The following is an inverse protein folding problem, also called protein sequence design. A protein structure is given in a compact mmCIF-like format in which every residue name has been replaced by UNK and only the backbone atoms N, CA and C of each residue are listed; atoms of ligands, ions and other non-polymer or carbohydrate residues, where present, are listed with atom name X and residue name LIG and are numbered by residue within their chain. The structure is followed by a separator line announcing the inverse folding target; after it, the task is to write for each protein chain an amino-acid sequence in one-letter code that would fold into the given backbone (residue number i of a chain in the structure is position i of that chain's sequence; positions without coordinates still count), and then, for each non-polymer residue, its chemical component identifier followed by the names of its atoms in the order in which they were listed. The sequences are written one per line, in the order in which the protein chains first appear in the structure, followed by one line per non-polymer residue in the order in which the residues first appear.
data_IF_403001934981
#
_entry.id   IF_403001934981
#
_cell.length_a   1.000
_cell.length_b   1.000
_cell.length_c   1.000
_cell.angle_alpha   90.00
_cell.angle_beta   90.00
_cell.angle_gamma   90.00
#
_symmetry.space_group_name_H-M   'P 1'
#
loop_
_entity.id
_entity.type
_entity.pdbx_description
1 polymer ?
#
# COMPACT_ATOMS: atom_id res chain seq x y z
N UNK A 1 -17.28 -12.40 2.82
CA UNK A 1 -16.35 -13.38 2.64
C UNK A 1 -15.06 -12.79 2.88
N UNK A 2 -13.81 -13.04 3.53
CA UNK A 2 -12.69 -12.49 3.75
C UNK A 2 -12.13 -12.21 2.58
N UNK A 3 -11.60 -10.69 2.27
CA UNK A 3 -10.48 -10.91 1.30
C UNK A 3 -8.90 -11.30 1.82
N UNK A 4 -8.59 -11.83 0.67
CA UNK A 4 -7.23 -12.65 1.31
C UNK A 4 -6.23 -11.21 1.19
N UNK A 5 -5.63 -11.11 2.31
CA UNK A 5 -5.10 -10.08 2.45
C UNK A 5 -3.37 -10.15 2.63
N UNK A 6 -2.03 -9.78 1.72
CA UNK A 6 -0.74 -9.74 2.24
C UNK A 6 -0.24 -8.30 2.68
N UNK A 7 0.31 -8.85 4.27
CA UNK A 7 0.26 -7.28 4.91
C UNK A 7 2.72 -7.29 4.68
N UNK A 8 2.60 -6.03 3.73
CA UNK A 8 3.96 -5.63 3.69
C UNK A 8 4.17 -4.67 4.87
N UNK A 9 5.53 -5.20 5.55
CA UNK A 9 5.98 -3.98 6.31
C UNK A 9 7.03 -4.46 6.99
N UNK A 10 7.98 -3.20 7.15
CA UNK A 10 9.14 -3.66 8.03
C UNK A 10 9.21 -3.99 9.37
N UNK A 11 10.53 -4.75 9.47
CA UNK A 11 10.32 -5.72 10.69
C UNK A 11 10.08 -5.03 12.24
N UNK A 12 10.98 -3.70 12.42
CA UNK A 12 10.85 -2.95 13.23
C UNK A 12 8.31 -2.39 13.45
N UNK A 13 8.29 -2.35 12.52
CA UNK A 13 6.57 -2.35 12.36
C UNK A 13 6.02 -3.67 12.97
N UNK A 14 6.71 -4.70 12.47
CA UNK A 14 6.13 -5.84 13.17
C UNK A 14 4.80 -6.35 13.75
N UNK A 15 4.99 -4.84 15.18
CA UNK A 15 4.17 -4.96 16.18
C UNK A 15 2.41 -4.42 15.54
N UNK A 16 2.60 -4.23 14.26
CA UNK A 16 0.69 -3.34 13.81
C UNK A 16 0.66 -4.82 13.05
N UNK A 17 1.44 -5.20 12.38
CA UNK A 17 1.29 -6.50 11.94
C UNK A 17 0.46 -7.77 12.44
N UNK A 18 1.65 -7.92 13.94
CA UNK A 18 1.04 -8.61 14.98
C UNK A 18 -0.82 -8.36 14.90
N UNK A 19 -0.63 -6.89 15.28
CA UNK A 19 -2.00 -6.62 15.42
C UNK A 19 -3.36 -6.96 14.60
N UNK A 20 -2.91 -6.33 13.76
CA UNK A 20 -3.86 -7.08 12.51
C UNK A 20 -4.37 -8.22 12.57
N UNK A 21 -3.57 -9.46 12.62
CA UNK A 21 -3.24 -10.63 13.09
C UNK A 21 -4.18 -11.03 13.80
N UNK A 22 -4.50 -10.23 15.01
CA UNK A 22 -4.84 -10.83 16.28
C UNK A 22 -6.56 -10.34 16.05
N UNK A 23 -6.73 -8.76 15.23
CA UNK A 23 -8.11 -8.90 14.39
C UNK A 23 -8.78 -9.78 13.69
N UNK A 24 -7.78 -10.25 13.05
CA UNK A 24 -8.07 -11.12 12.48
C UNK A 24 -8.95 -12.44 12.91
N UNK A 25 -7.71 -12.88 13.86
CA UNK A 25 -8.41 -14.48 14.65
C UNK A 25 -9.45 -14.00 15.51
N UNK A 26 -9.86 -12.84 15.90
CA UNK A 26 -10.76 -12.10 16.77
C UNK A 26 -12.38 -11.66 15.64
N UNK A 27 -12.10 -12.10 14.52
CA UNK A 27 -13.33 -11.25 14.08
C UNK A 27 -13.85 -10.33 13.63
N UNK A 28 -12.91 -9.09 14.04
CA UNK A 28 -13.34 -8.01 13.86
C UNK A 28 -12.55 -7.74 12.46
N UNK A 29 -11.59 -8.58 12.26
CA UNK A 29 -10.99 -8.14 10.11
C UNK A 29 -11.26 -9.43 9.36
N UNK A 30 -12.64 -9.04 8.41
CA UNK A 30 -12.86 -10.22 7.50
C UNK A 30 -11.61 -9.82 6.84
N UNK A 31 -10.63 -11.09 6.65
CA UNK A 31 -9.44 -11.07 6.18
C UNK A 31 -8.79 -12.41 6.73
N UNK A 32 -7.92 -13.06 5.36
CA UNK A 32 -7.05 -14.43 5.18
C UNK A 32 -5.96 -13.80 4.72
N UNK A 33 -5.14 -13.81 6.31
CA UNK A 33 -3.68 -13.32 6.41
C UNK A 33 -3.13 -13.91 5.11
N UNK A 34 -2.16 -13.70 4.48
CA UNK A 34 -0.81 -14.20 3.29
C UNK A 34 0.31 -14.30 3.55
N UNK A 35 0.29 -13.30 4.80
CA UNK A 35 1.94 -12.53 4.64
C UNK A 35 2.90 -13.19 5.16
N UNK A 36 4.38 -13.01 4.67
CA UNK A 36 5.17 -13.23 5.25
C UNK A 36 5.71 -13.62 6.55
N UNK A 37 6.00 -14.36 7.25
CA UNK A 37 6.46 -14.09 8.97
C UNK A 37 8.10 -14.35 8.95
N UNK A 38 8.67 -14.84 7.89
CA UNK A 38 9.77 -14.56 7.53
C UNK A 38 10.33 -14.02 6.42
N UNK A 39 11.57 -13.70 6.37
CA UNK A 39 12.33 -12.89 4.85
C UNK A 39 12.38 -14.01 4.30
N UNK A 40 12.08 -13.68 2.52
CA UNK A 40 13.21 -14.42 1.47
C UNK A 40 14.69 -14.57 1.51
N UNK A 41 15.32 -15.37 1.81
CA UNK A 41 16.97 -15.35 2.22
C UNK A 41 17.36 -15.62 0.72
N UNK A 42 17.27 -14.81 -0.29
CA UNK A 42 17.70 -14.57 -1.47
C UNK A 42 18.13 -13.40 -2.16
N UNK A 43 18.79 -13.43 -3.30
CA UNK A 43 19.81 -12.08 -4.06
C UNK A 43 19.36 -11.58 -5.03
N UNK A 44 18.43 -13.38 -5.25
CA UNK A 44 18.10 -13.43 -7.25
C UNK A 44 16.83 -12.92 -6.88
N UNK A 45 16.41 -11.85 -7.59
CA UNK A 45 15.08 -10.91 -8.47
C UNK A 45 14.13 -11.59 -9.10
N UNK A 46 14.33 -12.71 -9.71
CA UNK A 46 13.46 -13.44 -10.46
C UNK A 46 12.93 -14.76 -9.30
N UNK A 47 14.04 -14.98 -9.04
CA UNK A 47 13.31 -16.18 -7.69
C UNK A 47 12.73 -15.52 -6.55
N UNK A 48 13.07 -14.40 -5.95
CA UNK A 48 11.94 -13.48 -5.17
C UNK A 48 11.00 -13.18 -5.95
N UNK A 49 10.77 -12.58 -7.05
CA UNK A 49 9.24 -12.37 -7.18
C UNK A 49 8.63 -13.68 -7.44
N UNK A 50 9.38 -14.73 -8.14
CA UNK A 50 8.29 -15.86 -8.56
C UNK A 50 7.97 -16.58 -7.30
N UNK A 51 8.77 -16.58 -6.28
CA UNK A 51 8.17 -17.43 -4.72
C UNK A 51 7.36 -16.83 -4.28
N UNK A 52 7.44 -14.95 -4.00
CA UNK A 52 6.70 -14.00 -3.52
C UNK A 52 4.84 -14.39 -4.53
N UNK A 53 4.87 -14.42 -5.52
CA UNK A 53 4.23 -14.83 -6.44
C UNK A 53 3.48 -16.11 -5.81
N UNK A 54 4.08 -17.18 -5.92
CA UNK A 54 3.47 -18.46 -6.44
C UNK A 54 2.89 -18.75 -4.91
N UNK A 55 3.58 -18.28 -4.02
CA UNK A 55 3.29 -19.33 -2.31
C UNK A 55 2.82 -18.23 -1.58
N UNK A 56 2.63 -17.01 -2.06
CA UNK A 56 2.03 -16.01 -1.01
C UNK A 56 1.27 -14.80 -1.47
N UNK A 57 1.21 -14.46 -2.80
CA UNK A 57 0.10 -13.58 -3.74
C UNK A 57 -0.77 -14.37 -4.48
N UNK A 58 -0.39 -15.82 -5.09
CA UNK A 58 -0.89 -16.00 -6.03
C UNK A 58 -2.65 -16.11 -5.80
N UNK A 59 -3.24 -16.20 -4.97
CA UNK A 59 -4.60 -15.58 -4.11
C UNK A 59 -4.87 -14.80 -3.49
N UNK A 60 -4.23 -13.47 -3.66
CA UNK A 60 -4.54 -12.53 -2.64
C UNK A 60 -5.36 -11.66 -3.11
N UNK A 61 -5.74 -10.75 -2.84
CA UNK A 61 -6.74 -9.73 -3.64
C UNK A 61 -6.47 -8.30 -3.26
N UNK A 62 -5.70 -8.38 -1.91
CA UNK A 62 -5.70 -6.94 -1.34
C UNK A 62 -3.63 -7.06 -0.38
N UNK A 63 -2.92 -5.65 -1.13
CA UNK A 63 -1.86 -5.28 -0.49
C UNK A 63 -2.13 -5.19 0.32
N UNK A 64 -2.01 -4.61 2.02
CA UNK A 64 -1.68 -4.15 3.19
C UNK A 64 -0.84 -3.22 3.61
N UNK A 65 -0.02 -2.16 2.70
CA UNK A 65 1.28 -1.52 3.00
C UNK A 65 1.04 -0.80 4.10
N UNK A 66 2.18 -1.05 5.77
CA UNK A 66 2.21 -0.21 6.29
C UNK A 66 3.30 0.64 6.36
N UNK A 67 3.11 1.74 6.28
CA UNK A 67 3.91 3.08 6.16
C UNK A 67 4.47 3.49 7.46
N UNK A 68 5.92 2.98 8.43
CA UNK A 68 6.21 3.27 8.87
C UNK A 68 7.44 4.42 9.03
N UNK A 69 8.40 4.95 9.92
CA UNK A 69 9.49 5.69 9.76
C UNK A 69 10.91 5.54 9.13
N UNK A 70 10.86 4.03 8.47
CA UNK A 70 11.54 4.03 7.69
C UNK A 70 11.39 3.52 6.42
N UNK A 71 9.79 3.81 6.30
CA UNK A 71 9.78 3.39 4.64
C UNK A 71 10.17 4.57 3.51
N UNK A 72 10.18 5.54 4.02
CA UNK A 72 11.05 6.33 2.75
C UNK A 72 12.00 5.81 1.75
N UNK A 73 12.04 6.22 0.14
CA UNK A 73 13.27 5.64 -0.49
C UNK A 73 14.52 5.66 -0.13
N UNK A 74 14.66 6.41 0.41
CA UNK A 74 16.56 6.98 0.96
C UNK A 74 16.44 5.94 2.65
N UNK A 75 15.65 4.70 2.95
CA UNK A 75 15.89 4.29 4.07
C UNK A 75 15.82 3.00 4.41
N UNK A 76 17.07 1.96 4.66
CA UNK A 76 16.85 0.94 4.82
C UNK A 76 16.70 -0.01 3.84
N UNK A 77 17.76 -0.22 3.08
CA UNK A 77 18.21 -0.52 1.66
C UNK A 77 17.58 -1.63 1.34
N UNK A 78 18.23 -2.96 2.20
CA UNK A 78 17.71 -4.39 2.19
C UNK A 78 16.18 -4.68 2.39
N UNK A 79 15.52 -4.17 3.32
CA UNK A 79 14.30 -4.64 3.78
C UNK A 79 13.43 -4.12 2.52
N UNK A 80 13.99 -2.27 2.07
CA UNK A 80 13.64 -1.58 1.25
C UNK A 80 13.34 -2.32 -0.31
N UNK A 81 14.46 -3.46 -0.33
CA UNK A 81 14.01 -4.46 -2.00
C UNK A 81 13.19 -5.47 -1.62
N UNK A 82 12.84 -5.95 -0.60
CA UNK A 82 11.77 -7.06 -0.34
C UNK A 82 10.38 -6.30 -0.54
N UNK A 83 10.41 -4.92 0.24
CA UNK A 83 8.83 -4.22 0.26
C UNK A 83 8.70 -4.00 -1.79
N UNK A 84 9.39 -2.99 -2.23
CA UNK A 84 9.43 -3.06 -3.09
C UNK A 84 9.14 -4.24 -4.30
N UNK A 85 9.74 -5.43 -4.29
CA UNK A 85 9.86 -6.31 -4.76
C UNK A 85 8.25 -6.71 -4.33
N UNK A 86 7.57 -6.61 -2.83
CA UNK A 86 6.41 -7.36 -2.70
C UNK A 86 5.11 -5.87 -3.41
N UNK A 87 5.63 -5.18 -3.62
CA UNK A 87 4.70 -3.63 -4.34
C UNK A 87 4.14 -4.16 -5.39
N UNK A 88 5.66 -4.48 -6.64
CA UNK A 88 5.79 -4.73 -7.57
C UNK A 88 5.21 -5.76 -8.00
N UNK A 89 4.98 -7.19 -7.38
CA UNK A 89 4.33 -8.23 -7.77
C UNK A 89 2.96 -8.13 -7.32
N UNK A 90 2.46 -7.01 -6.22
CA UNK A 90 1.44 -6.79 -5.76
C UNK A 90 0.55 -6.41 -6.90
N UNK A 91 0.95 -5.30 -7.82
CA UNK A 91 0.52 -3.85 -8.97
C UNK A 91 0.84 -4.81 -9.93
N UNK A 92 0.93 -5.51 -10.41
CA UNK A 92 1.78 -6.35 -11.56
C UNK A 92 0.30 -7.15 -11.76
N UNK A 93 -0.73 -7.40 -13.09
CA UNK A 93 -1.37 -8.20 -13.38
C UNK A 93 -0.84 -9.02 -14.84
N UNK A 94 -1.53 -10.57 -14.53
CA UNK A 94 -1.01 -11.78 -15.31
C UNK A 94 -1.99 -12.45 -15.62
N UNK A 95 -2.15 -13.13 -16.66
CA UNK A 95 -3.12 -14.05 -17.13
C UNK A 95 -3.28 -14.85 -15.87
N UNK A 96 -4.50 -15.14 -15.10
CA UNK A 96 -5.02 -15.74 -13.96
C UNK A 96 -4.55 -15.33 -12.96
N UNK A 97 -3.77 -14.18 -12.84
CA UNK A 97 -4.12 -13.50 -11.60
C UNK A 97 -3.59 -12.18 -12.04
N UNK A 98 -4.78 -11.47 -11.09
CA UNK A 98 -5.23 -10.47 -11.14
C UNK A 98 -4.53 -9.61 -10.34
N UNK A 99 -4.14 -8.24 -10.64
CA UNK A 99 -3.67 -7.39 -9.63
C UNK A 99 -4.19 -7.14 -8.39
N UNK A 100 -3.58 -7.09 -6.84
CA UNK A 100 -4.47 -6.49 -5.53
C UNK A 100 -4.55 -5.13 -5.94
N UNK A 101 -5.70 -4.86 -4.85
CA UNK A 101 -6.00 -3.24 -4.39
C UNK A 101 -4.48 -3.31 -3.87
N UNK A 102 -4.36 -1.54 -3.25
CA UNK A 102 -3.26 -1.33 -2.22
C UNK A 102 -4.06 -0.50 -1.20
N UNK A 103 -3.66 -0.83 0.06
CA UNK A 103 -3.90 -0.59 1.02
C UNK A 103 -2.80 0.31 1.76
N UNK A 104 -2.48 1.44 1.95
CA UNK A 104 -1.58 2.00 2.82
C UNK A 104 -1.83 2.73 4.11
N UNK A 105 -1.58 2.05 5.02
CA UNK A 105 -1.81 2.20 6.59
C UNK A 105 -0.65 2.97 7.24
N UNK A 106 -0.91 4.49 7.16
CA UNK A 106 0.04 5.08 7.74
C UNK A 106 0.02 5.08 9.46
N UNK A 107 1.44 4.81 9.67
CA UNK A 107 1.94 4.88 10.99
C UNK A 107 1.76 5.80 12.18
N UNK A 108 1.09 6.00 13.43
CA UNK A 108 1.30 6.99 13.83
C UNK A 108 2.55 7.79 13.69
N UNK A 109 3.80 7.31 13.98
CA UNK A 109 5.06 8.52 13.46
C UNK A 109 5.09 8.79 12.82
N UNK A 110 4.25 8.75 11.76
CA UNK A 110 4.24 8.94 10.26
C UNK A 110 3.02 10.07 10.00
N UNK A 111 2.46 10.51 11.22
CA UNK A 111 1.14 11.35 10.44
C UNK A 111 1.87 13.10 10.43
N UNK A 112 2.48 13.27 10.99
CA UNK A 112 3.00 14.66 10.76
C UNK A 112 3.50 14.89 9.70
N UNK A 113 4.40 13.43 8.93
CA UNK A 113 5.55 13.81 7.88
C UNK A 113 4.66 13.55 6.68
N UNK A 114 3.33 12.86 6.80
CA UNK A 114 2.66 12.41 5.87
C UNK A 114 1.19 13.91 5.46
N UNK A 115 0.88 14.04 6.75
CA UNK A 115 -0.75 14.72 6.79
C UNK A 115 0.12 16.46 7.10
N UNK A 116 0.21 17.04 5.99
CA UNK A 116 0.78 18.73 6.58
C UNK A 116 -0.79 19.32 7.12
N UNK A 117 -1.81 19.40 6.75
CA UNK A 117 -3.13 20.27 7.02
C UNK A 117 -3.66 20.27 5.69
N UNK A 118 -3.97 21.29 5.77
CA UNK A 118 -4.97 22.10 4.11
C UNK A 118 -3.67 23.49 4.15
N UNK A 119 -4.22 23.82 2.83
CA UNK A 119 -3.92 25.01 1.99
C UNK A 119 -4.71 25.88 1.01
N UNK A 120 -4.90 26.85 0.78
CA UNK A 120 -5.26 27.22 -0.55
C UNK A 120 -4.92 27.28 -1.51
N UNK A 121 -5.16 26.73 -2.56
CA UNK A 121 -4.91 26.60 -3.64
C UNK A 121 -5.21 27.88 -4.39
N UNK A 122 -3.86 28.31 -5.09
CA UNK A 122 -3.71 29.58 -5.86
C UNK A 122 -4.10 29.19 -7.02
N UNK A 123 -4.38 28.12 -7.64
CA UNK A 123 -5.29 27.68 -9.12
C UNK A 123 -6.91 28.10 -9.33
N UNK A 124 -7.07 27.07 -8.08
CA UNK A 124 -8.94 27.61 -8.27
C UNK A 124 -9.26 27.66 -6.61
N UNK A 125 -8.34 28.44 -5.70
CA UNK A 125 -9.11 29.26 -4.66
C UNK A 125 -9.66 28.37 -3.36
N UNK A 126 -9.90 27.25 -3.69
CA UNK A 126 -10.65 26.21 -2.97
C UNK A 126 -9.37 25.72 -1.39
N UNK A 127 -9.78 24.94 -0.41
CA UNK A 127 -8.84 24.18 0.25
C UNK A 127 -8.39 23.31 0.02
N UNK A 128 -7.25 22.93 0.10
CA UNK A 128 -6.85 21.00 -0.35
C UNK A 128 -6.08 20.44 0.46
N UNK A 129 -6.07 19.36 1.18
CA UNK A 129 -4.94 19.04 2.05
C UNK A 129 -4.40 18.67 1.44
N UNK A 130 -3.09 18.32 2.07
CA UNK A 130 -1.97 18.34 1.38
C UNK A 130 -0.97 17.32 2.58
N UNK A 131 -1.27 15.95 1.20
CA UNK A 131 -0.75 14.47 2.13
C UNK A 131 0.72 14.75 0.93
N UNK A 132 1.92 14.71 2.07
CA UNK A 132 3.27 14.17 1.24
C UNK A 132 3.26 13.13 1.34
N UNK A 133 2.86 12.31 0.47
CA UNK A 133 3.67 10.97 -0.40
C UNK A 133 4.50 11.13 -1.42
N UNK A 134 5.59 10.75 -1.43
CA UNK A 134 7.09 10.52 -1.81
C UNK A 134 7.94 10.09 -1.43
N UNK A 135 9.12 10.26 -2.33
CA UNK A 135 10.60 9.28 -1.90
C UNK A 135 10.56 9.46 -0.34
N UNK A 136 10.43 10.60 -0.01
CA UNK A 136 11.25 10.73 1.71
C UNK A 136 10.45 10.04 2.54
N UNK A 137 8.97 9.72 2.70
CA UNK A 137 7.92 9.04 3.16
C UNK A 137 7.55 7.88 2.76
N UNK A 138 7.54 7.42 1.95
CA UNK A 138 7.17 6.08 1.50
C UNK A 138 8.24 5.68 -0.02
N UNK A 139 8.05 4.39 0.00
CA UNK A 139 8.83 4.13 -1.01
C UNK A 139 8.02 4.07 -3.03
N UNK A 140 8.86 4.31 -3.60
CA UNK A 140 8.19 5.13 -5.47
C UNK A 140 6.85 4.03 -5.50
N UNK A 141 6.90 2.66 -5.55
CA UNK A 141 5.68 1.85 -6.35
C UNK A 141 4.45 2.13 -5.55
N UNK A 142 4.75 2.48 -3.90
CA UNK A 142 3.54 3.42 -3.15
C UNK A 142 3.01 4.20 -4.06
N UNK A 143 4.03 5.60 -4.15
CA UNK A 143 4.00 6.97 -4.44
C UNK A 143 3.44 7.33 -5.66
N UNK A 144 3.96 6.65 -6.67
CA UNK A 144 3.44 6.87 -8.20
C UNK A 144 2.57 6.02 -8.14
N UNK A 145 1.95 4.99 -7.79
CA UNK A 145 0.75 4.44 -7.81
C UNK A 145 -0.71 4.86 -6.61
N UNK A 146 -0.33 6.20 -5.62
CA UNK A 146 -0.84 7.19 -5.04
C UNK A 146 -1.52 8.16 -6.21
N UNK A 147 -0.36 8.93 -6.56
CA UNK A 147 -0.70 10.07 -7.70
C UNK A 147 -0.32 9.25 -9.09
N UNK A 148 -1.21 9.07 -9.70
CA UNK A 148 -1.48 8.22 -10.89
C UNK A 148 -1.79 9.86 -11.57
N UNK A 149 -0.87 9.77 -12.79
CA UNK A 149 -1.02 10.78 -13.87
C UNK A 149 -2.16 12.38 -13.65
N UNK A 150 -1.26 13.42 -13.05
CA UNK A 150 -1.21 14.83 -13.33
C UNK A 150 -2.06 15.56 -14.24
N UNK A 151 -3.76 14.90 -14.58
CA UNK A 151 -4.12 15.12 -15.32
C UNK A 151 -4.64 16.76 -15.93
N UNK A 152 -3.44 17.74 -15.49
CA UNK A 152 -3.41 19.23 -15.93
C UNK A 152 -4.26 19.59 -14.29
N UNK A 153 -4.74 18.61 -13.20
CA UNK A 153 -5.81 19.76 -12.28
C UNK A 153 -4.90 19.91 -11.22
N UNK A 154 -5.14 20.82 -10.02
CA UNK A 154 -4.41 21.51 -9.18
C UNK A 154 -4.77 20.54 -7.90
N UNK A 155 -5.10 19.33 -7.75
CA UNK A 155 -5.35 18.31 -6.65
C UNK A 155 -5.64 17.27 -7.65
N UNK A 156 -5.29 16.06 -6.63
CA UNK A 156 -5.59 14.69 -7.23
C UNK A 156 -7.45 14.55 -6.33
N UNK A 157 -8.14 13.73 -6.76
CA UNK A 157 -9.56 13.49 -5.96
C UNK A 157 -9.10 11.74 -5.86
N UNK A 158 -10.27 11.43 -5.69
CA UNK A 158 -9.79 9.45 -5.10
C UNK A 158 -9.79 8.81 -6.59
N UNK A 159 -10.62 9.14 -7.55
CA UNK A 159 -10.63 8.84 -9.04
C UNK A 159 -9.18 8.73 -9.51
N UNK A 160 -8.28 9.64 -9.66
CA UNK A 160 -6.78 9.86 -9.42
C UNK A 160 -6.10 9.05 -9.05
N UNK A 161 -6.57 8.23 -8.05
CA UNK A 161 -5.03 7.22 -6.97
C UNK A 161 -6.20 5.67 -6.85
N UNK A 162 -4.89 5.07 -7.09
CA UNK A 162 -5.07 3.44 -7.25
C UNK A 162 -5.10 3.30 -5.84
N UNK A 163 -4.12 3.26 -4.90
CA UNK A 163 -3.57 2.82 -3.80
C UNK A 163 -4.59 3.84 -2.94
N UNK A 164 -4.76 3.42 -1.62
CA UNK A 164 -6.03 3.70 -0.87
C UNK A 164 -5.16 4.19 -0.04
N UNK A 165 -5.36 5.76 1.23
CA UNK A 165 -4.45 5.77 2.37
C UNK A 165 -5.27 5.94 3.66
N UNK A 166 -4.91 5.78 4.57
CA UNK A 166 -5.34 5.55 5.76
C UNK A 166 -4.52 6.20 7.05
N UNK A 167 -5.02 6.81 8.28
CA UNK A 167 -4.28 6.44 9.40
C UNK A 167 -4.73 5.19 10.18
N UNK A 168 -3.66 4.95 10.71
CA UNK A 168 -3.74 3.45 11.60
C UNK A 168 -4.64 3.51 12.44
N UNK A 169 -5.39 4.87 12.91
CA UNK A 169 -6.08 5.21 14.10
C UNK A 169 -7.38 4.78 13.76
N UNK A 170 -7.23 5.19 12.33
CA UNK A 170 -8.93 5.29 11.45
C UNK A 170 -8.92 4.02 10.84
N UNK A 171 -8.20 2.89 10.28
CA UNK A 171 -8.05 1.82 9.61
C UNK A 171 -8.51 0.84 10.86
N UNK A 172 -8.00 1.07 12.03
CA UNK A 172 -8.37 0.27 13.52
C UNK A 172 -9.71 0.12 14.13
N UNK A 173 -10.32 1.79 13.53
CA UNK A 173 -11.64 1.73 14.03
C UNK A 173 -12.41 1.30 12.77
N UNK A 174 -12.59 0.65 11.57
CA UNK A 174 -13.26 0.20 10.57
C UNK A 174 -12.65 -0.32 9.64
N UNK A 175 -11.47 -1.62 9.63
CA UNK A 175 -10.35 -1.84 9.39
C UNK A 175 -11.17 -2.29 7.78
N UNK A 176 -12.03 -3.35 7.44
CA UNK A 176 -12.70 -3.85 6.73
C UNK A 176 -13.46 -2.84 5.60
N UNK A 177 -14.00 -1.74 6.00
CA UNK A 177 -14.38 -0.54 5.08
C UNK A 177 -13.39 -0.05 3.97
N UNK A 178 -11.90 -0.39 4.68
CA UNK A 178 -10.37 0.14 3.81
C UNK A 178 -10.15 -1.03 2.94
N UNK A 179 -10.41 -2.40 3.46
CA UNK A 179 -9.62 -3.56 2.70
C UNK A 179 -10.78 -3.53 1.84
N UNK A 180 -12.34 -2.84 1.88
CA UNK A 180 -13.21 -3.11 0.62
C UNK A 180 -13.17 -2.08 0.01
N UNK A 181 -12.35 -1.14 0.53
CA UNK A 181 -12.03 0.25 -0.78
C UNK A 181 -11.09 -0.06 -1.79
N UNK A 182 -10.10 -0.42 -0.83
CA UNK A 182 -8.42 -1.13 -1.72
C UNK A 182 -9.01 -2.07 -2.68
N UNK A 183 -9.64 -3.02 -2.43
CA UNK A 183 -10.06 -4.20 -3.17
C UNK A 183 -11.05 -3.74 -4.59
N UNK A 184 -11.94 -2.99 -3.97
CA UNK A 184 -12.95 -2.31 -5.31
C UNK A 184 -11.91 -1.16 -6.55
N UNK A 185 -10.56 -0.91 -5.81
CA UNK A 185 -9.92 -0.19 -6.91
C UNK A 185 -9.31 -1.14 -8.07
N UNK A 186 -9.71 -2.39 -8.02
CA UNK A 186 -8.99 -3.24 -9.03
C UNK A 186 -9.47 -3.26 -10.22
N UNK A 187 -10.65 -3.35 -10.25
CA UNK A 187 -11.65 -3.03 -11.50
C UNK A 187 -12.09 -1.33 -11.55
N UNK A 188 -11.55 -0.75 -10.69
CA UNK A 188 -11.48 0.71 -10.89
C UNK A 188 -10.98 1.40 -12.30
N UNK A 189 -11.49 2.16 -13.02
CA UNK A 189 -10.57 2.41 -14.44
C UNK A 189 -9.35 3.42 -14.21
N UNK A 190 -8.82 3.81 -13.10
CA UNK A 190 -7.30 4.04 -13.07
C UNK A 190 -6.47 2.50 -12.60
N UNK A 191 -7.18 1.55 -12.51
CA UNK A 191 -6.13 0.49 -12.74
C UNK A 191 -5.45 0.08 -13.58
N UNK A 192 -6.27 0.46 -15.00
CA UNK A 192 -5.59 0.31 -16.16
C UNK A 192 -4.09 1.55 -16.33
N UNK A 193 -4.19 2.12 -15.67
CA UNK A 193 -2.86 3.19 -15.27
C UNK A 193 -1.60 3.21 -14.48
N UNK A 194 -1.77 1.75 -13.58
CA UNK A 194 -0.80 1.35 -12.69
C UNK A 194 0.70 1.08 -13.17
N UNK A 195 1.25 1.47 -12.44
CA UNK A 195 2.59 1.78 -12.75
C UNK A 195 3.44 0.65 -12.21
N UNK A 196 3.75 -0.71 -12.42
CA UNK A 196 4.82 -1.75 -11.46
C UNK A 196 6.06 -1.29 -11.58
N UNK A 197 7.14 -0.88 -12.05
CA UNK A 197 7.83 -0.79 -12.05
C UNK A 197 8.67 0.87 -12.50
N UNK A 198 8.35 1.86 -11.48
CA UNK A 198 8.48 3.46 -11.53
C UNK A 198 10.03 3.52 -11.86
N UNK A 199 10.01 4.34 -12.23
CA UNK A 199 11.79 4.82 -12.51
C UNK A 199 11.91 6.07 -11.70
#
# INVERSE_FOLDING_TARGET
MGHKCYISFKTEDSWYKREIQKWSANEKVDMIDKSLNTPINSEDEDYIMRKIREDYLSDSTVTIFLIGAQSAETLGWKEQKFIKRELQASLYNSEGNTRNGILGVVLPSMYDSIYKGQHICSICGKSHNTVAINDATTIKEFSKNYYLNNHEKCAYDEDDRFCILVKWDDFKCNPNAYIEQAFNKRNHPIASEVIVRPK
#
